data_IF_618225816711
#
_entry.id   IF_618225816711
#
_cell.length_a   1.000
_cell.length_b   1.000
_cell.length_c   1.000
_cell.angle_alpha   90.00
_cell.angle_beta   90.00
_cell.angle_gamma   90.00
#
_symmetry.space_group_name_H-M   'P 1'
#
loop_
_entity.id
_entity.type
_entity.pdbx_description
1 polymer ?
#
# COMPACT_ATOMS: atom_id res chain seq x y z
N UNK A 1 10.23 6.90 17.27
CA UNK A 1 9.91 6.48 16.46
C UNK A 1 9.84 7.50 15.41
N UNK A 2 10.42 6.92 14.30
CA UNK A 2 11.09 7.58 12.54
C UNK A 2 10.17 7.54 11.84
N UNK A 3 9.25 8.14 10.63
CA UNK A 3 8.40 8.03 9.98
C UNK A 3 8.45 8.52 8.30
N UNK A 4 9.71 8.90 8.52
CA UNK A 4 10.56 9.28 7.43
C UNK A 4 9.96 8.66 6.24
N UNK A 5 9.72 8.73 5.26
CA UNK A 5 9.36 7.76 4.12
C UNK A 5 9.28 6.33 4.14
N UNK A 6 8.63 5.97 5.21
CA UNK A 6 8.59 4.69 5.59
C UNK A 6 7.69 4.25 4.78
N UNK A 7 6.42 4.67 4.54
CA UNK A 7 5.72 4.40 3.67
C UNK A 7 5.52 4.42 2.23
N UNK A 8 6.82 4.72 2.00
CA UNK A 8 7.10 5.11 0.18
C UNK A 8 8.32 4.41 -0.41
N UNK A 9 9.01 3.89 0.60
CA UNK A 9 10.02 3.13 0.00
C UNK A 9 9.70 1.74 0.70
N UNK A 10 10.24 1.08 -0.24
CA UNK A 10 10.39 -0.79 -0.12
C UNK A 10 11.25 -1.16 0.88
N UNK A 11 10.59 -1.87 1.88
CA UNK A 11 11.37 -2.43 3.03
C UNK A 11 12.49 -3.63 2.37
N UNK A 12 12.42 -4.09 1.24
CA UNK A 12 13.35 -5.24 0.78
C UNK A 12 14.65 -4.60 0.10
N UNK A 13 14.26 -3.45 -0.94
CA UNK A 13 15.39 -2.89 -1.89
C UNK A 13 15.21 -1.07 -1.43
N UNK A 14 14.61 -0.65 -0.51
CA UNK A 14 14.75 1.06 -0.48
C UNK A 14 14.20 1.99 -2.01
N UNK A 15 13.77 1.18 -3.14
CA UNK A 15 13.24 2.10 -4.14
C UNK A 15 11.85 2.17 -3.88
N UNK A 16 11.61 3.66 -4.72
CA UNK A 16 10.14 4.20 -4.73
C UNK A 16 8.90 3.52 -5.38
N UNK A 17 7.93 3.08 -4.61
CA UNK A 17 6.72 2.55 -5.03
C UNK A 17 6.10 3.31 -5.78
N UNK A 18 5.65 2.42 -6.51
CA UNK A 18 4.72 2.83 -7.78
C UNK A 18 3.25 2.63 -7.21
N UNK A 19 2.15 3.92 -7.39
CA UNK A 19 0.29 3.35 -7.12
C UNK A 19 -0.20 2.27 -8.09
N UNK A 20 -0.63 1.36 -7.26
CA UNK A 20 -1.98 0.38 -7.98
C UNK A 20 -2.49 1.01 -8.54
N UNK A 21 -3.31 0.79 -9.75
CA UNK A 21 -5.05 1.08 -10.35
C UNK A 21 -5.43 0.09 -10.34
N UNK A 22 -7.05 -0.13 -10.22
CA UNK A 22 -7.84 -0.79 -10.68
C UNK A 22 -9.28 -0.53 -11.14
N UNK A 23 -9.82 -1.61 -11.96
CA UNK A 23 -10.76 -1.31 -12.72
C UNK A 23 -12.34 -1.32 -11.34
N UNK A 24 -13.05 -0.22 -11.31
CA UNK A 24 -14.00 -0.48 -10.07
C UNK A 24 -15.52 -0.21 -11.29
N UNK A 25 -16.75 -0.79 -10.92
CA UNK A 25 -17.87 -0.57 -11.40
C UNK A 25 -18.19 0.88 -10.49
N UNK A 26 -18.45 1.67 -11.06
CA UNK A 26 -18.66 2.53 -10.15
C UNK A 26 -20.50 2.62 -9.87
N UNK A 27 -20.81 2.19 -10.83
CA UNK A 27 -22.39 2.03 -11.52
C UNK A 27 -23.51 0.97 -10.13
N UNK A 28 -22.34 0.01 -10.09
CA UNK A 28 -22.55 -0.89 -8.70
C UNK A 28 -23.26 -0.38 -7.61
N UNK A 29 -24.72 -0.26 -7.13
CA UNK A 29 -25.44 0.22 -6.00
C UNK A 29 -25.25 -0.53 -4.79
N UNK A 30 -25.08 0.63 -4.04
CA UNK A 30 -24.66 0.19 -2.54
C UNK A 30 -25.39 -0.94 -2.19
N UNK A 31 -24.68 -1.98 -1.34
CA UNK A 31 -25.58 -2.98 -0.55
C UNK A 31 -26.50 -2.77 0.31
N UNK A 32 -27.90 -3.37 -0.51
CA UNK A 32 -28.81 -2.92 0.84
C UNK A 32 -28.88 -4.44 1.63
N UNK A 33 -29.35 -4.30 2.46
CA UNK A 33 -29.55 -5.08 3.77
C UNK A 33 -31.27 -4.94 4.40
N UNK A 34 -31.64 -6.06 3.63
CA UNK A 34 -33.44 -5.82 4.82
C UNK A 34 -33.51 -6.98 5.58
N UNK A 35 -33.73 -6.47 7.33
CA UNK A 35 -33.55 -7.40 7.96
C UNK A 35 -32.31 -8.99 7.70
N UNK A 36 -31.36 -8.02 8.02
CA UNK A 36 -29.98 -8.59 8.17
C UNK A 36 -29.29 -9.72 6.39
N UNK A 37 -30.36 -9.51 5.66
CA UNK A 37 -30.36 -10.35 4.84
C UNK A 37 -29.67 -9.55 3.82
N UNK A 38 -28.37 -9.56 2.93
CA UNK A 38 -28.06 -8.82 2.10
C UNK A 38 -28.96 -9.22 0.53
N UNK A 39 -29.88 -7.87 -0.28
CA UNK A 39 -29.83 -8.45 -1.21
C UNK A 39 -29.24 -8.39 -2.33
N UNK A 40 -30.11 -8.98 -3.36
CA UNK A 40 -29.11 -9.15 -5.01
C UNK A 40 -28.93 -8.02 -5.54
N UNK A 41 -27.72 -7.38 -6.13
CA UNK A 41 -27.62 -6.40 -6.75
C UNK A 41 -28.45 -6.57 -8.07
N UNK A 42 -29.25 -5.73 -8.83
CA UNK A 42 -29.26 -5.76 -10.13
C UNK A 42 -27.94 -4.98 -11.07
N UNK A 43 -27.76 -5.80 -11.46
CA UNK A 43 -26.12 -5.55 -12.52
C UNK A 43 -26.92 -5.00 -13.78
N UNK A 44 -27.97 -4.04 -14.11
CA UNK A 44 -28.47 -3.27 -15.68
C UNK A 44 -27.62 -2.68 -16.32
N UNK A 45 -26.84 -1.84 -15.69
CA UNK A 45 -25.63 -1.07 -16.18
C UNK A 45 -24.12 -1.12 -15.24
N UNK A 46 -23.35 -1.21 -16.16
CA UNK A 46 -22.07 -1.54 -15.76
C UNK A 46 -21.13 -0.26 -16.24
N UNK A 47 -20.34 0.16 -15.50
CA UNK A 47 -19.16 1.56 -15.77
C UNK A 47 -18.30 1.44 -15.19
N UNK A 48 -16.90 0.67 -15.87
CA UNK A 48 -16.05 0.85 -14.72
C UNK A 48 -15.11 2.36 -15.24
N UNK A 49 -14.57 2.88 -14.17
CA UNK A 49 -13.33 3.93 -14.03
C UNK A 49 -12.44 3.04 -12.89
N UNK A 50 -11.46 3.47 -13.41
CA UNK A 50 -9.50 3.65 -12.76
C UNK A 50 -9.31 4.28 -11.60
N UNK A 51 -9.34 3.43 -10.11
CA UNK A 51 -9.03 3.86 -8.94
C UNK A 51 -7.98 3.52 -8.57
N UNK A 52 -7.16 4.72 -7.98
CA UNK A 52 -6.19 3.98 -6.78
C UNK A 52 -6.10 3.32 -5.75
N UNK A 53 -5.66 1.90 -5.82
CA UNK A 53 -5.41 1.49 -4.37
C UNK A 53 -4.33 2.16 -3.52
N UNK A 54 -5.13 2.35 -2.39
CA UNK A 54 -4.30 3.24 -1.67
C UNK A 54 -3.67 2.40 -0.37
N UNK A 55 -4.07 0.97 -0.08
CA UNK A 55 -3.81 -0.05 0.77
C UNK A 55 -2.70 -0.95 -0.08
N UNK A 56 -2.61 -0.73 -0.77
CA UNK A 56 -1.51 -1.66 -2.23
C UNK A 56 -0.17 -1.09 -2.32
N UNK A 57 1.01 -1.08 -2.71
CA UNK A 57 1.53 -0.29 -3.49
C UNK A 57 2.45 -1.52 -4.52
N UNK A 58 3.15 -1.22 -5.30
CA UNK A 58 3.82 -1.66 -6.13
C UNK A 58 5.06 -1.72 -6.50
N UNK A 59 6.62 -2.43 -5.85
CA UNK A 59 7.59 -2.69 -6.46
C UNK A 59 7.94 -2.54 -8.08
N UNK A 60 8.70 -1.67 -8.45
CA UNK A 60 9.23 -1.72 -9.90
C UNK A 60 10.72 -2.89 -10.16
N UNK A 61 11.05 -2.43 -9.52
CA UNK A 61 12.64 -3.08 -9.14
C UNK A 61 12.62 -4.57 -9.38
N UNK A 62 13.64 -5.01 -10.35
CA UNK A 62 13.12 -6.12 -11.11
C UNK A 62 14.02 -7.30 -10.34
N UNK A 63 14.69 -6.95 -9.53
CA UNK A 63 15.48 -7.57 -8.58
C UNK A 63 14.65 -8.01 -6.89
N UNK A 64 13.52 -7.23 -6.63
CA UNK A 64 13.02 -7.43 -5.87
C UNK A 64 11.84 -8.10 -6.05
N UNK A 65 12.35 -9.31 -4.69
CA UNK A 65 11.03 -10.44 -4.50
C UNK A 65 9.50 -9.86 -4.43
N UNK A 66 9.68 -8.79 -3.91
CA UNK A 66 8.09 -7.80 -3.28
C UNK A 66 7.78 -7.51 -4.23
N UNK A 67 6.73 -7.57 -5.35
CA UNK A 67 6.39 -6.99 -6.37
C UNK A 67 5.19 -6.48 -6.06
N UNK A 68 4.61 -6.73 -5.13
CA UNK A 68 3.27 -6.10 -4.39
C UNK A 68 3.17 -6.25 -2.70
N UNK A 69 3.17 -4.48 -2.41
CA UNK A 69 3.25 -4.58 -0.35
C UNK A 69 1.70 -4.05 0.20
N UNK A 70 1.12 -4.32 1.11
CA UNK A 70 0.46 -3.59 1.31
C UNK A 70 1.52 -2.78 1.93
N UNK A 71 0.67 -1.31 2.26
CA UNK A 71 1.32 0.01 2.43
C UNK A 71 1.52 -0.07 4.05
N UNK A 72 1.30 -0.82 4.62
CA UNK A 72 1.03 -0.17 6.66
C UNK A 72 2.07 -1.48 7.00
N UNK A 73 2.20 -2.53 6.70
CA UNK A 73 2.96 -3.31 6.74
C UNK A 73 4.85 -3.73 6.28
N UNK A 74 4.63 -2.56 5.01
CA UNK A 74 6.06 -2.08 4.54
C UNK A 74 5.95 -0.92 5.51
N UNK A 75 5.65 0.13 6.10
CA UNK A 75 5.95 1.07 6.58
C UNK A 75 6.26 0.51 7.79
N UNK A 76 5.40 -0.21 8.77
CA UNK A 76 5.82 -1.24 9.75
C UNK A 76 7.67 -1.61 9.55
N UNK A 77 7.53 -2.20 8.97
CA UNK A 77 9.27 -3.28 8.90
C UNK A 77 10.29 -2.25 8.88
N UNK A 78 10.07 -0.47 7.79
CA UNK A 78 10.80 -0.09 7.74
C UNK A 78 10.95 0.93 8.93
N UNK A 79 10.29 1.26 9.85
CA UNK A 79 9.99 1.78 10.73
C UNK A 79 10.79 0.72 11.73
N UNK A 80 10.90 -0.45 12.29
CA UNK A 80 11.49 -1.65 13.06
C UNK A 80 13.00 -1.72 12.68
N UNK A 81 13.23 -1.51 11.22
CA UNK A 81 14.23 -1.86 10.94
C UNK A 81 15.65 -0.17 10.72
N UNK A 82 14.90 1.06 10.90
CA UNK A 82 15.22 2.12 11.36
C UNK A 82 15.56 2.46 12.88
N UNK A 83 14.69 1.49 13.89
CA UNK A 83 14.85 1.55 15.47
C UNK A 83 16.05 0.65 15.54
N UNK A 84 15.78 -0.79 14.70
CA UNK A 84 17.16 -1.32 14.73
C UNK A 84 18.36 -0.92 14.78
N UNK A 85 18.62 0.22 14.20
CA UNK A 85 19.84 0.83 13.45
C UNK A 85 20.26 2.00 14.13
N UNK A 86 19.22 2.06 14.89
CA UNK A 86 19.45 3.62 16.15
C UNK A 86 19.95 2.99 17.29
N UNK A 87 19.57 1.61 17.99
CA UNK A 87 19.54 0.64 18.98
C UNK A 87 21.24 -0.20 18.70
N UNK A 88 21.98 -0.38 17.77
CA UNK A 88 22.96 -0.56 17.16
C UNK A 88 23.57 0.57 17.20
N UNK A 89 23.73 1.85 17.28
CA UNK A 89 24.45 2.78 16.76
C UNK A 89 25.14 2.96 15.16
N UNK A 90 24.34 2.16 14.62
CA UNK A 90 24.76 2.29 13.16
C UNK A 90 24.22 3.85 12.23
N UNK A 91 23.16 4.71 13.29
CA UNK A 91 22.97 5.89 12.74
C UNK A 91 21.86 5.79 11.53
N UNK A 92 21.29 6.50 11.22
CA UNK A 92 20.27 6.53 10.05
C UNK A 92 20.78 6.13 8.88
N UNK A 93 19.45 5.07 8.48
CA UNK A 93 20.27 4.31 6.75
C UNK A 93 19.74 5.91 5.86
N UNK A 94 20.81 5.47 4.80
CA UNK A 94 20.86 6.19 3.90
C UNK A 94 20.02 6.44 3.56
N UNK A 95 18.87 5.87 2.93
CA UNK A 95 17.59 6.26 1.60
C UNK A 95 16.71 6.62 2.82
N UNK A 96 16.66 7.35 4.05
CA UNK A 96 15.72 7.55 4.65
C UNK A 96 16.35 8.99 5.55
N UNK A 97 17.59 9.54 5.03
CA UNK A 97 17.98 10.39 5.75
C UNK A 97 17.44 11.59 4.88
N UNK A 98 16.95 12.12 5.68
CA UNK A 98 16.42 14.10 5.98
C UNK A 98 17.47 15.00 5.04
N UNK A 99 17.31 15.45 3.74
CA UNK A 99 18.13 16.35 2.88
C UNK A 99 17.31 17.53 3.37
#
# INVERSE_FOLDING_TARGET
MDEFRTSKLCSQCHQSFSPIRYAVDTKLPKRRKRKGVVLVRNRAEVQFEEKVCHGVLRCDEGCCSALYWDRDVNAAINMVELLKSEILGLGRMEPFVRK
#
